data_IF_539085818387
#
_entry.id   IF_539085818387
#
_cell.length_a   1.000
_cell.length_b   1.000
_cell.length_c   1.000
_cell.angle_alpha   90.00
_cell.angle_beta   90.00
_cell.angle_gamma   90.00
#
_symmetry.space_group_name_H-M   'P 1'
#
loop_
_entity.id
_entity.type
_entity.pdbx_description
1 polymer ?
#
# COMPACT_ATOMS: atom_id res chain seq x y z
N UNK A 1 6.82 -20.37 -24.13
CA UNK A 1 6.74 -19.19 -23.94
C UNK A 1 6.93 -18.96 -22.69
N UNK A 2 7.69 -17.61 -22.61
CA UNK A 2 8.21 -16.85 -21.19
C UNK A 2 7.08 -16.13 -20.64
N UNK A 3 7.33 -16.78 -19.22
CA UNK A 3 5.96 -16.31 -18.42
C UNK A 3 6.41 -14.87 -17.77
N UNK A 4 5.18 -13.82 -18.80
CA UNK A 4 5.74 -12.38 -17.98
C UNK A 4 6.11 -12.23 -16.82
N UNK A 5 6.96 -11.69 -16.71
CA UNK A 5 7.17 -11.51 -14.73
C UNK A 5 6.19 -10.55 -14.50
N UNK A 6 5.98 -11.16 -12.83
CA UNK A 6 4.46 -11.00 -12.58
C UNK A 6 4.63 -9.43 -11.65
N UNK A 7 4.94 -8.62 -12.25
CA UNK A 7 5.54 -6.77 -12.22
C UNK A 7 5.14 -6.44 -13.67
N UNK A 8 4.94 -7.18 -14.74
CA UNK A 8 4.61 -6.35 -16.01
C UNK A 8 3.12 -6.28 -16.01
N UNK A 9 2.46 -5.89 -16.75
CA UNK A 9 1.20 -6.04 -17.45
C UNK A 9 1.23 -6.61 -18.83
N UNK A 10 0.66 -8.14 -19.38
CA UNK A 10 1.01 -8.29 -20.66
C UNK A 10 0.76 -7.40 -21.65
N UNK A 11 1.25 -7.97 -22.80
CA UNK A 11 1.49 -6.85 -23.97
C UNK A 11 0.02 -6.79 -24.53
N UNK A 12 -0.73 -8.08 -24.40
CA UNK A 12 -2.16 -8.30 -25.07
C UNK A 12 -2.78 -9.62 -23.85
N UNK A 13 -3.35 -8.39 -23.18
CA UNK A 13 -4.33 -8.84 -22.18
C UNK A 13 -5.42 -8.19 -22.16
N UNK A 14 -6.50 -8.94 -21.30
CA UNK A 14 -7.92 -8.23 -20.88
C UNK A 14 -7.77 -6.72 -19.80
N UNK A 15 -8.86 -6.09 -19.64
CA UNK A 15 -8.19 -4.92 -18.78
C UNK A 15 -8.20 -5.36 -17.53
N UNK A 16 -9.06 -6.42 -16.97
CA UNK A 16 -8.39 -6.94 -15.29
C UNK A 16 -6.68 -6.81 -15.54
N UNK A 17 -6.27 -7.89 -16.60
CA UNK A 17 -4.64 -8.39 -16.42
C UNK A 17 -3.61 -6.75 -16.67
N UNK A 18 -3.98 -6.14 -17.37
CA UNK A 18 -3.58 -4.93 -17.29
C UNK A 18 -3.29 -3.66 -16.18
N UNK A 19 -4.79 -3.99 -15.39
CA UNK A 19 -5.22 -3.24 -14.50
C UNK A 19 -4.05 -3.58 -13.30
N UNK A 20 -4.05 -5.27 -12.85
CA UNK A 20 -3.44 -6.45 -11.99
C UNK A 20 -2.14 -6.31 -12.64
N UNK A 21 -1.64 -6.56 -13.69
CA UNK A 21 -0.12 -6.14 -13.68
C UNK A 21 0.30 -4.89 -13.43
N UNK A 22 -0.36 -3.66 -13.71
CA UNK A 22 0.02 -2.27 -13.17
C UNK A 22 -0.01 -1.84 -11.97
N UNK A 23 -0.70 -2.34 -10.75
CA UNK A 23 -0.62 -2.14 -9.76
C UNK A 23 0.69 -3.00 -9.21
N UNK A 24 0.84 -4.13 -9.45
CA UNK A 24 1.84 -5.33 -9.10
C UNK A 24 3.15 -4.96 -9.68
N UNK A 25 3.36 -4.18 -10.70
CA UNK A 25 4.37 -3.10 -11.22
C UNK A 25 4.78 -2.00 -9.99
N UNK A 26 3.88 -1.25 -9.66
CA UNK A 26 3.89 -0.13 -8.54
C UNK A 26 4.62 -0.63 -7.38
N UNK A 27 3.72 -1.66 -7.01
CA UNK A 27 4.31 -2.62 -6.10
C UNK A 27 5.54 -2.76 -5.81
N UNK A 28 6.05 -3.52 -6.68
CA UNK A 28 7.12 -3.95 -6.42
C UNK A 28 8.06 -3.32 -6.96
N UNK A 29 8.01 -2.16 -7.55
CA UNK A 29 9.12 -0.88 -8.12
C UNK A 29 9.36 -0.43 -6.68
N UNK A 30 8.47 -0.32 -6.19
CA UNK A 30 8.29 0.69 -4.68
C UNK A 30 8.97 -0.43 -3.54
N UNK A 31 8.55 -1.18 -3.56
CA UNK A 31 8.95 -1.81 -2.34
C UNK A 31 10.51 -2.28 -2.57
N UNK A 32 11.10 -2.97 -4.01
CA UNK A 32 12.23 -2.54 -4.47
C UNK A 32 13.13 -1.20 -4.14
N UNK A 33 13.15 -0.41 -4.29
CA UNK A 33 13.41 0.94 -3.90
C UNK A 33 13.54 1.19 -2.52
N UNK A 34 13.20 1.07 -1.50
CA UNK A 34 12.20 0.94 -0.06
C UNK A 34 13.35 -0.03 0.34
N UNK A 35 13.48 -1.36 -0.27
CA UNK A 35 14.21 -2.15 0.41
C UNK A 35 15.53 -2.30 1.33
N UNK A 36 15.56 -2.81 2.08
CA UNK A 36 16.89 -3.31 3.02
C UNK A 36 17.71 -1.87 3.78
N UNK A 37 16.66 -1.08 3.91
CA UNK A 37 17.20 0.11 4.76
C UNK A 37 16.92 0.14 6.11
N UNK A 38 17.90 0.29 6.99
CA UNK A 38 17.63 0.74 8.09
C UNK A 38 16.69 2.29 9.04
N UNK A 39 16.55 2.39 10.43
CA UNK A 39 15.65 3.42 10.50
C UNK A 39 16.69 4.83 9.58
N UNK A 40 17.93 4.78 10.10
CA UNK A 40 18.83 6.23 8.93
C UNK A 40 18.02 6.51 7.61
N UNK A 41 18.03 5.14 7.14
CA UNK A 41 18.40 4.97 5.46
C UNK A 41 16.62 5.50 5.46
N UNK A 42 16.13 4.69 5.90
CA UNK A 42 14.44 4.91 6.13
C UNK A 42 14.13 6.69 6.37
N UNK A 43 14.22 7.00 6.98
CA UNK A 43 14.36 8.86 7.93
C UNK A 43 14.93 9.22 6.93
N UNK A 44 15.58 8.93 6.07
CA UNK A 44 16.52 10.09 5.02
C UNK A 44 15.17 11.19 4.40
N UNK A 45 15.93 12.44 4.53
CA UNK A 45 14.79 13.57 3.50
C UNK A 45 15.75 13.84 2.22
N UNK A 46 15.32 14.62 1.34
CA UNK A 46 15.76 15.12 -0.11
C UNK A 46 15.72 16.24 0.13
N UNK A 47 16.44 17.53 -0.09
CA UNK A 47 16.48 18.73 0.02
C UNK A 47 15.67 19.44 0.89
N UNK A 48 14.52 20.20 0.66
CA UNK A 48 13.15 20.57 1.60
C UNK A 48 12.28 19.85 1.51
N UNK A 49 11.87 18.81 1.23
CA UNK A 49 10.95 18.06 1.47
C UNK A 49 10.82 17.13 3.06
N UNK A 50 9.77 17.20 3.41
CA UNK A 50 9.39 16.60 4.68
C UNK A 50 9.25 14.87 4.41
N UNK A 51 9.20 14.61 3.27
CA UNK A 51 8.89 12.53 3.24
C UNK A 51 10.17 12.35 3.52
N UNK A 52 9.96 11.26 4.09
CA UNK A 52 10.55 9.72 3.90
C UNK A 52 10.68 8.72 3.50
N UNK A 53 11.12 8.09 3.02
CA UNK A 53 11.25 6.45 2.60
C UNK A 53 10.03 5.82 3.59
N UNK A 54 10.48 5.77 5.52
CA UNK A 54 9.40 5.19 6.14
C UNK A 54 7.99 5.45 6.23
N UNK A 55 7.77 7.12 5.94
CA UNK A 55 6.53 8.07 5.69
C UNK A 55 6.00 7.28 4.45
N UNK A 56 6.67 7.48 3.51
CA UNK A 56 6.03 6.53 2.32
C UNK A 56 4.95 4.63 1.94
N UNK A 57 6.05 3.78 2.90
CA UNK A 57 6.23 2.73 3.53
C UNK A 57 4.59 3.00 4.07
N UNK A 58 4.50 3.41 5.27
CA UNK A 58 3.46 3.90 5.79
C UNK A 58 2.06 4.50 4.85
N UNK A 59 2.40 5.55 4.51
CA UNK A 59 1.27 6.05 3.77
C UNK A 59 0.45 5.06 2.58
N UNK A 60 1.20 4.72 1.78
CA UNK A 60 0.84 3.74 0.41
C UNK A 60 0.44 2.32 1.38
N UNK A 61 0.61 1.53 2.34
CA UNK A 61 -0.05 0.79 3.25
C UNK A 61 -1.78 1.02 3.48
N UNK A 62 -1.35 2.62 3.87
CA UNK A 62 -2.53 3.31 4.34
C UNK A 62 -3.48 3.20 2.82
N UNK A 63 -2.64 3.91 1.96
CA UNK A 63 -3.72 3.74 0.53
C UNK A 63 -3.63 2.50 0.04
N UNK A 64 -3.23 1.10 0.02
CA UNK A 64 -4.22 -0.17 -0.21
C UNK A 64 -5.01 -0.52 0.63
N UNK A 65 -4.92 -0.25 2.17
CA UNK A 65 -6.08 -0.39 2.87
C UNK A 65 -7.27 -0.09 2.37
N UNK A 66 -7.31 1.31 2.54
CA UNK A 66 -8.42 2.07 2.18
C UNK A 66 -8.87 1.90 0.68
N UNK A 67 -8.04 1.86 -0.33
CA UNK A 67 -8.70 1.37 -1.67
C UNK A 67 -9.18 0.39 -1.59
N UNK A 68 -8.94 -1.20 -0.78
CA UNK A 68 -8.96 -2.38 -1.17
C UNK A 68 -9.44 -2.79 -0.56
N UNK A 69 -9.73 -2.03 0.70
CA UNK A 69 -11.02 -2.36 1.99
C UNK A 69 -12.28 -1.49 1.57
N UNK A 70 -12.48 -0.22 2.63
CA UNK A 70 -13.86 0.76 2.02
C UNK A 70 -14.41 1.04 0.92
N UNK A 71 -12.93 0.99 -0.28
CA UNK A 71 -13.24 1.41 -1.44
C UNK A 71 -13.39 0.30 -2.39
N UNK A 72 -13.44 -1.12 -2.13
CA UNK A 72 -13.95 -2.08 -2.43
C UNK A 72 -14.92 -2.75 -2.42
N UNK A 73 -15.17 -3.11 -1.27
CA UNK A 73 -16.59 -3.72 -0.81
C UNK A 73 -16.81 -3.30 1.24
N UNK A 74 -16.75 -2.53 1.02
CA UNK A 74 -16.94 -1.84 2.43
C UNK A 74 -16.02 -2.46 3.42
N UNK A 75 -15.69 -3.45 3.20
CA UNK A 75 -14.86 -4.17 4.99
C UNK A 75 -13.44 -3.02 5.34
N UNK A 76 -13.82 -2.79 6.62
CA UNK A 76 -12.32 -2.50 7.66
C UNK A 76 -11.19 -2.67 7.04
N UNK A 77 -10.27 -0.89 7.16
CA UNK A 77 -8.93 -1.34 6.75
C UNK A 77 -8.15 -1.89 7.72
N UNK A 78 -8.35 -2.70 8.88
CA UNK A 78 -7.35 -2.88 9.65
C UNK A 78 -6.62 -2.28 10.56
N UNK A 79 -6.31 -3.21 11.55
CA UNK A 79 -5.00 -1.95 12.41
C UNK A 79 -4.37 -2.02 11.46
N UNK A 80 -3.26 -0.46 12.02
CA UNK A 80 -3.47 -0.11 12.76
C UNK A 80 -4.76 1.52 12.57
N UNK A 81 -5.13 0.87 11.39
CA UNK A 81 -6.19 2.39 10.60
C UNK A 81 -7.48 2.25 11.54
N UNK A 82 -8.25 1.41 11.85
CA UNK A 82 -9.40 0.84 12.39
C UNK A 82 -9.26 1.71 14.27
N UNK A 83 -8.00 1.89 14.62
CA UNK A 83 -7.59 2.47 15.75
C UNK A 83 -7.51 3.78 16.02
N UNK A 84 -7.15 4.27 14.67
CA UNK A 84 -6.47 5.50 14.84
C UNK A 84 -7.57 6.51 13.34
N UNK A 85 -7.96 5.96 13.27
CA UNK A 85 -9.74 7.02 11.95
C UNK A 85 -10.31 6.17 12.56
N UNK A 86 -11.22 6.56 13.82
CA UNK A 86 -13.00 5.16 14.48
C UNK A 86 -13.74 6.49 13.59
N UNK A 87 -13.44 8.26 12.99
CA UNK A 87 -14.68 8.73 12.58
C UNK A 87 -13.80 9.94 11.63
N UNK A 88 -14.47 10.78 11.21
CA UNK A 88 -13.50 11.56 10.21
C UNK A 88 -13.26 12.73 10.55
N UNK A 89 -13.84 13.11 12.28
CA UNK A 89 -12.89 13.83 13.03
C UNK A 89 -11.82 13.77 13.34
N UNK A 90 -11.52 12.40 13.61
CA UNK A 90 -10.08 11.65 14.10
C UNK A 90 -9.22 12.20 12.58
N UNK A 91 -9.75 11.63 11.26
CA UNK A 91 -8.86 11.85 10.02
C UNK A 91 -8.90 13.28 9.96
N UNK A 92 -9.85 14.27 10.05
CA UNK A 92 -9.41 15.97 10.39
C UNK A 92 -8.26 16.28 10.99
N UNK A 93 -7.86 15.59 12.03
CA UNK A 93 -7.28 16.08 13.38
C UNK A 93 -5.93 15.75 13.05
N UNK A 94 -5.48 14.59 12.21
CA UNK A 94 -3.97 14.64 11.74
C UNK A 94 -4.37 13.76 10.17
N UNK A 95 -4.63 14.37 9.24
CA UNK A 95 -4.35 13.91 8.02
C UNK A 95 -3.75 13.41 7.56
N UNK A 96 -2.05 13.42 7.90
CA UNK A 96 -0.82 13.22 7.55
C UNK A 96 0.06 11.95 8.40
N UNK A 97 -1.09 12.06 9.49
CA UNK A 97 -0.52 11.28 10.78
C UNK A 97 0.04 9.31 10.22
N UNK A 98 -0.14 9.13 9.12
CA UNK A 98 0.79 7.99 8.30
C UNK A 98 1.98 8.47 7.81
N UNK A 99 2.47 9.39 7.87
CA UNK A 99 3.35 10.26 7.62
C UNK A 99 4.39 10.81 8.96
N UNK A 100 3.85 11.55 9.66
CA UNK A 100 4.01 12.00 11.12
C UNK A 100 4.49 10.96 11.76
N UNK A 101 3.77 9.95 11.85
CA UNK A 101 3.79 8.82 12.87
C UNK A 101 4.84 7.47 12.57
N UNK A 102 5.12 7.75 11.29
CA UNK A 102 6.27 6.50 10.84
C UNK A 102 7.30 6.61 11.50
N UNK A 103 7.95 7.84 11.82
CA UNK A 103 9.35 7.89 12.57
C UNK A 103 9.37 6.98 13.74
N UNK A 104 8.29 6.59 14.47
CA UNK A 104 7.73 6.03 15.93
C UNK A 104 8.22 4.75 15.57
N UNK A 105 7.78 4.30 14.21
CA UNK A 105 7.94 2.58 14.02
C UNK A 105 8.95 2.06 13.75
N UNK A 106 9.80 0.85 13.62
CA UNK A 106 10.82 0.54 13.86
C UNK A 106 10.73 0.10 12.30
N UNK A 107 11.89 -0.36 11.52
CA UNK A 107 11.88 -0.60 10.05
C UNK A 107 11.19 -2.16 9.85
N UNK A 108 11.22 -2.68 10.76
CA UNK A 108 10.57 -4.11 10.60
C UNK A 108 9.00 -3.90 10.50
N UNK A 109 8.46 -2.93 11.15
CA UNK A 109 7.03 -2.81 11.60
C UNK A 109 6.65 -2.08 10.40
N UNK A 110 7.26 -1.26 9.62
CA UNK A 110 6.81 -0.53 8.35
C UNK A 110 7.07 -1.80 7.32
N UNK A 111 7.95 -2.35 6.88
CA UNK A 111 8.13 -3.14 6.34
C UNK A 111 7.04 -3.89 6.63
N UNK A 112 6.67 -4.93 7.42
CA UNK A 112 4.98 -5.44 7.61
C UNK A 112 4.13 -5.46 7.05
N UNK A 113 3.87 -3.58 8.06
CA UNK A 113 2.98 -3.07 7.77
C UNK A 113 2.34 -3.11 6.34
N UNK A 114 3.55 -2.87 5.33
CA UNK A 114 3.25 -2.20 3.85
C UNK A 114 3.12 -3.56 3.47
N UNK A 115 3.83 -4.68 3.56
CA UNK A 115 4.16 -6.22 3.32
C UNK A 115 2.50 -7.01 3.50
N UNK A 116 2.26 -7.15 4.42
CA UNK A 116 1.00 -7.74 5.23
C UNK A 116 -0.56 -6.87 4.77
N UNK A 117 0.12 -5.86 4.31
CA UNK A 117 -1.69 -5.24 3.48
C UNK A 117 -1.48 -5.28 2.36
N UNK A 118 -0.35 -5.02 1.32
CA UNK A 118 -0.55 -5.64 0.14
C UNK A 118 -1.12 -7.04 -0.20
N UNK A 119 -0.56 -7.79 0.84
CA UNK A 119 -1.14 -9.71 0.84
C UNK A 119 -2.50 -9.19 0.93
N UNK A 120 -3.52 -8.62 2.11
CA UNK A 120 -4.86 -8.42 2.22
C UNK A 120 -5.63 -7.52 0.78
N UNK A 121 -4.81 -6.44 0.15
CA UNK A 121 -5.54 -6.16 -0.80
C UNK A 121 -5.64 -7.34 -1.78
N UNK A 122 -4.51 -7.90 -1.75
CA UNK A 122 -4.44 -8.94 -3.12
C UNK A 122 -5.67 -10.00 -2.90
N UNK A 123 -5.51 -10.31 -1.53
CA UNK A 123 -6.88 -11.58 -1.48
C UNK A 123 -8.06 -10.84 -1.09
N UNK A 124 -8.43 -9.87 -0.81
CA UNK A 124 -9.86 -8.81 -1.53
C UNK A 124 -9.87 -8.67 -3.03
N UNK A 125 -9.15 -8.33 -3.54
CA UNK A 125 -9.24 -8.53 -4.43
C UNK A 125 -9.70 -9.35 -5.93
N UNK A 126 -8.69 -10.26 -5.16
CA UNK A 126 -9.23 -11.89 -5.78
C UNK A 126 -10.48 -12.11 -5.71
N UNK A 127 -11.03 -12.33 -4.25
CA UNK A 127 -12.60 -12.68 -3.84
C UNK A 127 -12.95 -11.46 -4.18
N UNK A 128 -13.58 -10.48 -5.01
CA UNK A 128 -14.31 -9.43 -5.62
C UNK A 128 -14.49 -9.81 -6.88
N UNK A 129 -12.92 -10.11 -8.19
CA UNK A 129 -13.20 -10.61 -9.42
C UNK A 129 -13.65 -12.33 -9.50
N UNK A 130 -13.84 -12.57 -8.60
CA UNK A 130 -14.64 -14.53 -8.11
C UNK A 130 -16.15 -14.21 -7.83
N UNK A 131 -16.52 -12.52 -7.56
CA UNK A 131 -17.89 -12.23 -7.16
C UNK A 131 -18.65 -12.05 -8.14
N UNK A 132 -18.03 -11.54 -9.42
CA UNK A 132 -18.95 -11.07 -10.57
C UNK A 132 -17.83 -9.75 -11.57
N UNK A 133 -16.77 -9.34 -11.10
CA UNK A 133 -15.76 -8.80 -11.66
C UNK A 133 -16.02 -7.08 -11.31
N UNK A 134 -15.78 -6.01 -12.08
CA UNK A 134 -15.35 -4.73 -11.84
C UNK A 134 -16.40 -4.19 -12.34
N UNK A 135 -17.70 -4.75 -12.84
CA UNK A 135 -19.00 -3.98 -13.38
C UNK A 135 -19.87 -3.74 -12.33
#
# INVERSE_FOLDING_TARGET
MAVDPPWEPPLSGSEEQHLLGALDRLRYTFRWKADGLDAAGLGTRIGASTLTLGGLLKHLARAEAQRFGPGLDDSAMGEPWDSVYQDEADWDADPDWDFTSAAQDSPAQLYALWDDTVARSRTRLAAALADGGLD
#
